data_IF_373452492645
#
_entry.id   IF_373452492645
#
_cell.length_a   1.000
_cell.length_b   1.000
_cell.length_c   1.000
_cell.angle_alpha   90.00
_cell.angle_beta   90.00
_cell.angle_gamma   90.00
#
_symmetry.space_group_name_H-M   'P 1'
#
loop_
_entity.id
_entity.type
_entity.pdbx_description
1 polymer ?
#
# COMPACT_ATOMS: atom_id res chain seq x y z
N UNK A 1 13.67 -18.03 0.02
CA UNK A 1 12.48 -18.21 -0.53
C UNK A 1 12.42 -17.98 -1.59
N UNK A 2 11.60 -18.73 -2.60
CA UNK A 2 11.28 -18.32 -4.04
C UNK A 2 9.96 -17.27 -3.86
N UNK A 3 9.97 -15.96 -4.57
CA UNK A 3 8.77 -15.11 -4.30
C UNK A 3 8.30 -14.67 -5.50
N UNK A 4 7.28 -14.85 -5.93
CA UNK A 4 6.70 -14.26 -7.16
C UNK A 4 5.49 -12.69 -7.06
N UNK A 5 6.01 -12.02 -7.01
CA UNK A 5 5.65 -10.47 -7.16
C UNK A 5 4.88 -9.86 -8.16
N UNK A 6 3.90 -9.68 -7.91
CA UNK A 6 2.73 -8.70 -8.78
C UNK A 6 2.81 -7.23 -8.21
N UNK A 7 2.78 -5.92 -9.35
CA UNK A 7 3.41 -5.19 -9.11
C UNK A 7 4.50 -4.67 -8.82
N UNK A 8 5.73 -5.69 -9.08
CA UNK A 8 7.16 -5.53 -9.49
C UNK A 8 7.71 -4.22 -9.08
N UNK A 9 6.99 -3.39 -10.26
CA UNK A 9 7.69 -2.38 -11.05
C UNK A 9 7.29 -1.20 -10.16
N UNK A 10 5.75 -1.37 -9.33
CA UNK A 10 5.89 -0.43 -8.56
C UNK A 10 6.17 0.32 -7.21
N UNK A 11 6.32 1.27 -6.42
CA UNK A 11 6.75 1.35 -5.40
C UNK A 11 7.50 0.78 -4.06
N UNK A 12 6.33 0.21 -3.74
CA UNK A 12 7.02 -1.07 -3.06
C UNK A 12 7.25 -2.32 -3.81
N UNK A 13 6.62 -2.56 -4.28
CA UNK A 13 7.15 -3.57 -5.36
C UNK A 13 8.81 -3.64 -5.41
N UNK A 14 9.46 -2.76 -5.95
CA UNK A 14 10.77 -2.50 -6.20
C UNK A 14 11.27 -2.97 -5.13
N UNK A 15 10.61 -1.67 -4.25
CA UNK A 15 11.85 -1.92 -2.47
C UNK A 15 11.61 -3.61 -2.30
N UNK A 16 10.63 -4.06 -1.94
CA UNK A 16 10.25 -5.70 -1.55
C UNK A 16 11.10 -6.02 -2.54
N UNK A 17 11.24 -6.31 -3.83
CA UNK A 17 12.28 -7.63 -4.43
C UNK A 17 13.37 -7.39 -3.97
N UNK A 18 14.23 -5.32 -3.89
CA UNK A 18 15.62 -5.35 -3.67
C UNK A 18 15.75 -6.07 -2.46
N UNK A 19 14.80 -5.55 -1.26
CA UNK A 19 15.07 -6.51 0.41
C UNK A 19 14.93 -7.94 0.16
N UNK A 20 14.22 -8.75 -0.99
CA UNK A 20 14.43 -10.09 -0.88
C UNK A 20 15.43 -10.76 -1.35
N UNK A 21 16.14 -10.03 -2.68
CA UNK A 21 17.19 -10.28 -3.09
C UNK A 21 18.80 -10.07 -2.47
N UNK A 22 18.74 -9.10 -1.57
CA UNK A 22 19.63 -8.86 -0.68
C UNK A 22 19.58 -10.11 0.60
N UNK A 23 18.76 -10.18 0.87
CA UNK A 23 18.16 -11.31 2.07
C UNK A 23 18.93 -12.75 1.22
N UNK A 24 18.97 -12.80 0.16
CA UNK A 24 19.47 -14.22 -1.29
C UNK A 24 18.44 -14.75 -1.26
N UNK A 25 16.90 -14.54 -1.11
CA UNK A 25 15.58 -15.07 -1.58
C UNK A 25 15.68 -14.85 -3.07
N UNK A 26 14.85 -15.49 -4.14
CA UNK A 26 14.67 -15.68 -5.58
C UNK A 26 13.78 -14.95 -5.51
N UNK A 27 13.17 -14.02 -6.73
CA UNK A 27 12.28 -13.23 -7.36
C UNK A 27 11.80 -13.55 -8.43
N UNK A 28 10.71 -13.82 -8.24
CA UNK A 28 9.74 -13.73 -9.75
C UNK A 28 8.71 -12.68 -10.51
N UNK A 29 9.52 -11.41 -10.78
CA UNK A 29 8.92 -9.83 -10.76
C UNK A 29 7.71 -10.72 -12.07
N UNK A 30 6.25 -9.89 -11.85
CA UNK A 30 5.20 -10.14 -13.17
C UNK A 30 4.97 -8.89 -13.36
N UNK A 31 4.96 -8.84 -14.70
CA UNK A 31 4.45 -7.68 -15.01
C UNK A 31 3.94 -7.52 -16.34
N UNK A 32 3.10 -6.67 -16.98
CA UNK A 32 1.91 -6.21 -18.26
C UNK A 32 3.36 -6.01 -19.24
N UNK A 33 4.33 -5.35 -18.73
CA UNK A 33 5.75 -4.80 -19.86
C UNK A 33 6.73 -6.04 -19.77
N UNK A 34 7.37 -6.07 -20.85
CA UNK A 34 8.68 -6.82 -20.54
C UNK A 34 9.30 -5.87 -20.02
N UNK A 35 10.57 -6.21 -18.86
CA UNK A 35 11.14 -5.73 -18.43
C UNK A 35 12.37 -6.35 -17.56
N UNK A 36 13.14 -5.65 -16.99
CA UNK A 36 13.86 -5.89 -15.41
C UNK A 36 13.40 -4.98 -14.41
N UNK A 37 13.45 -5.92 -12.93
CA UNK A 37 13.09 -5.47 -11.76
C UNK A 37 13.96 -5.74 -10.93
N UNK A 38 15.37 -4.89 -10.11
CA UNK A 38 16.13 -5.20 -9.86
C UNK A 38 17.09 -5.63 -10.26
N UNK A 39 17.30 -5.69 -11.78
CA UNK A 39 18.39 -6.73 -12.91
C UNK A 39 17.26 -8.28 -12.78
N UNK A 40 16.12 -8.50 -12.47
CA UNK A 40 15.69 -9.99 -12.50
C UNK A 40 15.01 -9.61 -13.60
N UNK A 41 14.64 -10.70 -15.00
CA UNK A 41 13.73 -10.37 -16.21
C UNK A 41 12.55 -10.32 -15.44
N UNK A 42 11.60 -9.88 -16.01
CA UNK A 42 9.94 -9.65 -15.38
C UNK A 42 9.20 -11.05 -16.52
N UNK A 43 8.39 -11.96 -16.02
CA UNK A 43 7.43 -12.44 -16.50
C UNK A 43 6.41 -11.86 -16.87
N UNK A 44 5.58 -11.97 -18.17
CA UNK A 44 4.79 -10.98 -18.78
C UNK A 44 3.82 -11.54 -18.06
N UNK A 45 2.57 -11.10 -17.93
CA UNK A 45 1.55 -11.38 -17.54
C UNK A 45 0.74 -10.16 -17.15
N UNK A 46 -0.69 -10.05 -18.34
CA UNK A 46 -1.97 -9.33 -18.23
C UNK A 46 -2.87 -10.49 -17.70
N UNK A 47 -3.49 -10.08 -15.73
CA UNK A 47 -4.61 -10.76 -15.51
C UNK A 47 -5.66 -10.64 -16.21
N UNK A 48 -6.49 -9.48 -17.02
CA UNK A 48 -7.06 -9.51 -17.65
C UNK A 48 -8.00 -10.49 -18.98
N UNK A 49 -6.17 -11.40 -19.72
CA UNK A 49 -6.21 -12.30 -20.65
C UNK A 49 -5.98 -13.63 -20.15
N UNK A 50 -4.73 -13.58 -19.33
CA UNK A 50 -3.94 -14.41 -19.18
C UNK A 50 -4.25 -15.01 -17.98
N UNK A 51 -3.94 -16.74 -17.89
CA UNK A 51 -3.88 -17.52 -16.28
C UNK A 51 -2.57 -16.99 -15.55
N UNK A 52 -2.75 -16.99 -14.30
CA UNK A 52 -1.13 -16.79 -13.71
C UNK A 52 -0.44 -17.89 -14.20
N UNK A 53 0.68 -17.50 -14.44
CA UNK A 53 1.73 -17.92 -15.45
C UNK A 53 2.78 -19.14 -14.46
N UNK A 54 2.65 -20.48 -15.11
CA UNK A 54 3.73 -21.46 -14.20
C UNK A 54 4.95 -21.08 -13.66
N UNK A 55 5.50 -20.09 -14.07
CA UNK A 55 6.45 -19.75 -13.42
C UNK A 55 6.62 -18.50 -11.75
N UNK A 56 4.99 -18.38 -11.73
CA UNK A 56 4.63 -18.06 -10.99
C UNK A 56 4.21 -18.70 -9.30
N UNK A 57 4.15 -20.33 -10.00
CA UNK A 57 3.49 -21.52 -9.12
C UNK A 57 4.90 -22.10 -8.98
N UNK A 58 5.26 -22.65 -10.11
CA UNK A 58 6.14 -23.88 -10.27
C UNK A 58 7.46 -23.64 -9.03
N UNK A 59 7.69 -24.31 -7.70
CA UNK A 59 8.70 -24.43 -6.66
C UNK A 59 8.96 -22.96 -6.58
N UNK A 60 7.48 -22.22 -6.74
CA UNK A 60 7.23 -20.99 -5.87
C UNK A 60 6.63 -20.97 -4.81
N UNK A 61 7.37 -20.61 -3.25
CA UNK A 61 6.95 -20.65 -2.13
C UNK A 61 5.75 -20.03 -1.78
N UNK A 62 6.17 -18.64 -2.07
CA UNK A 62 5.09 -17.54 -1.81
C UNK A 62 4.70 -16.64 -3.02
N UNK A 63 3.47 -16.45 -3.00
CA UNK A 63 2.96 -14.57 -3.69
C UNK A 63 2.57 -13.67 -3.13
N UNK A 64 3.59 -12.55 -3.65
CA UNK A 64 2.79 -11.19 -3.11
C UNK A 64 2.49 -10.17 -3.92
N UNK A 65 1.15 -10.00 -3.77
CA UNK A 65 0.01 -9.37 -4.85
C UNK A 65 0.29 -7.61 -4.24
N UNK A 66 0.71 -6.71 -5.13
CA UNK A 66 0.55 -5.32 -4.96
C UNK A 66 0.34 -4.93 -6.50
N UNK A 67 -0.31 -5.59 -7.24
CA UNK A 67 -0.72 -5.00 -8.83
C UNK A 67 -1.75 -4.22 -8.38
N UNK A 68 -2.02 -2.76 -8.90
CA UNK A 68 -2.98 -1.81 -8.74
C UNK A 68 -2.66 -0.53 -9.85
N UNK A 69 -4.09 0.01 -10.58
CA UNK A 69 -3.80 1.06 -10.61
C UNK A 69 -3.65 2.29 -9.88
N UNK A 70 -2.67 3.01 -10.22
CA UNK A 70 -2.88 4.10 -9.20
C UNK A 70 -3.98 5.00 -8.65
N UNK A 71 -4.34 5.11 -7.64
CA UNK A 71 -5.41 6.16 -7.31
C UNK A 71 -5.35 7.37 -7.33
N UNK A 72 -4.19 8.01 -7.26
CA UNK A 72 -4.24 9.36 -7.43
C UNK A 72 -3.65 9.81 -8.74
N UNK A 73 -3.86 8.90 -9.54
CA UNK A 73 -3.58 9.35 -10.60
C UNK A 73 -4.90 10.08 -12.01
N UNK A 74 -4.86 11.64 -12.37
CA UNK A 74 -6.03 12.21 -12.30
C UNK A 74 -7.22 12.14 -11.68
N UNK A 75 -8.72 12.83 -12.22
CA UNK A 75 -10.32 12.60 -11.85
C UNK A 75 -10.56 11.28 -11.52
N UNK A 76 -11.60 10.66 -10.79
CA UNK A 76 -11.89 9.93 -11.03
C UNK A 76 -13.16 9.63 -11.43
N UNK A 77 -12.95 9.13 -13.14
CA UNK A 77 -14.18 9.50 -14.30
C UNK A 77 -14.63 7.77 -13.58
N UNK A 78 -15.90 7.55 -13.93
CA UNK A 78 -16.45 6.10 -14.28
C UNK A 78 -15.58 5.04 -14.79
N UNK A 79 -14.76 5.47 -16.26
CA UNK A 79 -13.81 4.77 -16.29
C UNK A 79 -12.74 4.27 -15.45
N UNK A 80 -12.16 5.32 -14.92
CA UNK A 80 -10.83 5.64 -14.16
C UNK A 80 -11.38 4.68 -12.63
N UNK A 81 -12.55 4.54 -12.29
CA UNK A 81 -12.96 4.06 -10.94
C UNK A 81 -13.14 2.45 -11.43
N UNK A 82 -13.58 2.25 -12.97
CA UNK A 82 -13.61 0.84 -13.25
C UNK A 82 -12.03 0.16 -13.42
N UNK A 83 -11.58 0.98 -13.78
CA UNK A 83 -9.86 0.47 -13.64
C UNK A 83 -9.09 0.50 -12.03
N UNK A 84 -9.19 1.36 -11.34
CA UNK A 84 -8.96 1.49 -10.00
C UNK A 84 -9.39 -0.18 -9.32
N UNK A 85 -10.54 -0.60 -9.58
CA UNK A 85 -11.14 -1.74 -8.86
C UNK A 85 -10.59 -2.92 -9.72
N UNK A 86 -10.96 -2.70 -11.13
CA UNK A 86 -10.75 -4.22 -11.61
C UNK A 86 -9.62 -4.42 -11.78
N UNK A 87 -8.60 -3.62 -11.50
CA UNK A 87 -7.03 -3.55 -11.68
C UNK A 87 -6.25 -4.71 -10.27
N UNK A 88 -7.32 -4.09 -9.47
CA UNK A 88 -7.14 -5.71 -8.00
C UNK A 88 -8.13 -6.12 -7.86
N UNK A 89 -9.40 -6.31 -8.37
CA UNK A 89 -9.95 -7.48 -7.96
C UNK A 89 -9.80 -8.28 -9.00
N UNK A 90 -9.84 -8.41 -10.23
CA UNK A 90 -9.41 -9.39 -11.38
C UNK A 90 -8.30 -10.07 -11.25
N UNK A 91 -6.95 -8.94 -11.14
CA UNK A 91 -5.79 -9.68 -10.50
C UNK A 91 -5.95 -10.36 -9.27
N UNK A 92 -6.34 -10.11 -8.74
CA UNK A 92 -6.30 -11.01 -7.11
C UNK A 92 -7.33 -12.11 -7.09
N UNK A 93 -8.35 -12.41 -8.19
CA UNK A 93 -8.79 -13.55 -8.19
C UNK A 93 -8.33 -14.05 -9.45
N UNK A 94 -7.53 -14.16 -9.70
CA UNK A 94 -7.05 -14.92 -10.74
C UNK A 94 -5.58 -15.29 -10.21
N UNK A 95 -5.33 -14.86 -9.52
CA UNK A 95 -4.28 -15.13 -8.22
C UNK A 95 -4.93 -16.49 -7.46
N UNK A 96 -5.79 -15.73 -6.81
CA UNK A 96 -6.53 -16.90 -6.05
C UNK A 96 -7.25 -18.03 -6.35
N UNK A 97 -7.75 -18.18 -7.90
CA UNK A 97 -7.93 -19.29 -8.45
C UNK A 97 -7.39 -20.26 -8.80
N UNK A 98 -6.00 -19.58 -9.31
CA UNK A 98 -4.48 -20.18 -9.64
C UNK A 98 -4.14 -21.14 -8.50
N UNK A 99 -4.11 -20.50 -6.92
CA UNK A 99 -3.97 -21.01 -5.26
C UNK A 99 -4.41 -22.01 -5.01
N UNK A 100 -5.84 -21.95 -5.25
CA UNK A 100 -7.00 -23.16 -4.70
C UNK A 100 -6.76 -24.31 -5.29
N UNK A 101 -5.90 -24.58 -6.33
CA UNK A 101 -5.82 -25.79 -6.96
C UNK A 101 -4.52 -26.83 -6.19
N UNK A 102 -4.35 -25.96 -5.05
CA UNK A 102 -3.24 -26.69 -4.20
C UNK A 102 -1.98 -27.45 -4.38
N UNK A 103 -2.15 -27.02 -5.69
CA UNK A 103 -0.38 -27.47 -6.36
C UNK A 103 0.68 -26.40 -6.21
N UNK A 104 0.40 -25.57 -5.05
CA UNK A 104 1.76 -23.81 -5.84
C UNK A 104 1.61 -23.81 -4.54
N UNK A 105 2.29 -22.19 -4.24
CA UNK A 105 2.89 -21.38 -3.77
C UNK A 105 1.55 -21.14 -2.16
N UNK A 106 2.24 -22.17 -0.84
CA UNK A 106 1.93 -22.19 0.42
C UNK A 106 1.52 -20.63 1.05
N UNK A 107 1.66 -19.91 0.40
CA UNK A 107 1.39 -18.41 1.01
C UNK A 107 1.10 -17.40 0.17
N UNK A 108 0.02 -16.22 0.39
CA UNK A 108 -0.27 -15.04 -0.07
C UNK A 108 -0.52 -14.28 0.33
N UNK A 109 0.28 -12.91 0.24
CA UNK A 109 0.41 -11.64 0.40
C UNK A 109 -0.66 -10.62 -0.45
N UNK A 110 -1.57 -10.15 -0.07
CA UNK A 110 -2.41 -9.24 -0.89
C UNK A 110 -2.48 -7.78 -0.38
N UNK A 111 -2.14 -7.20 -1.58
CA UNK A 111 -2.30 -6.03 -0.76
C UNK A 111 -3.74 -5.36 -0.30
N UNK A 112 -3.83 -4.61 0.07
CA UNK A 112 -5.32 -3.57 0.11
C UNK A 112 -4.49 -2.43 0.89
N UNK A 113 -5.78 -1.67 1.38
CA UNK A 113 -5.04 0.20 1.80
C UNK A 113 -6.05 0.34 3.22
N UNK A 114 -5.52 1.50 3.60
CA UNK A 114 -6.45 1.91 4.99
C UNK A 114 -7.47 2.85 4.53
N UNK A 115 -7.55 2.98 3.15
CA UNK A 115 -9.38 3.45 2.84
C UNK A 115 -10.10 2.22 2.82
N UNK A 116 -9.90 1.06 3.34
CA UNK A 116 -11.03 0.26 3.42
C UNK A 116 -11.70 0.71 4.79
N UNK A 117 -11.57 1.61 5.75
CA UNK A 117 -12.31 2.26 6.89
C UNK A 117 -12.98 3.47 6.74
N UNK A 118 -12.49 3.92 4.97
CA UNK A 118 -13.46 5.33 4.89
C UNK A 118 -13.63 5.87 5.85
N UNK A 119 -13.65 7.51 5.63
CA UNK A 119 -14.02 8.41 6.76
C UNK A 119 -14.88 8.29 7.98
N UNK A 120 -13.56 8.11 9.50
CA UNK A 120 -14.68 7.65 10.58
C UNK A 120 -14.06 8.79 11.73
N UNK A 121 -13.80 10.06 11.11
CA UNK A 121 -13.42 11.18 12.40
C UNK A 121 -12.54 10.39 13.07
N UNK A 122 -12.75 10.58 14.30
CA UNK A 122 -11.76 10.16 15.35
C UNK A 122 -11.32 9.20 16.05
N UNK A 123 -12.53 8.04 15.42
CA UNK A 123 -12.52 7.01 15.57
C UNK A 123 -11.21 6.24 15.65
N UNK A 124 -10.65 5.68 16.67
CA UNK A 124 -9.45 4.62 16.50
C UNK A 124 -10.04 3.08 15.45
N UNK A 125 -9.25 3.19 14.73
CA UNK A 125 -9.68 2.04 13.79
C UNK A 125 -8.41 0.91 13.70
N UNK A 126 -8.42 -0.65 14.17
CA UNK A 126 -7.99 -1.45 14.24
C UNK A 126 -8.37 -2.27 12.94
N UNK A 127 -7.33 -3.86 12.95
CA UNK A 127 -7.77 -4.93 11.92
C UNK A 127 -8.95 -5.05 12.51
N UNK A 128 -9.95 -5.26 13.31
CA UNK A 128 -11.30 -6.06 13.81
C UNK A 128 -12.30 -4.55 13.20
N UNK A 129 -11.87 -3.91 12.68
CA UNK A 129 -12.79 -2.19 12.92
C UNK A 129 -13.87 -2.14 11.53
N UNK A 130 -15.25 -2.43 11.69
CA UNK A 130 -16.05 -2.76 10.09
C UNK A 130 -15.13 -1.48 9.08
N UNK A 131 -15.67 -2.00 7.81
CA UNK A 131 -15.31 -1.27 6.82
C UNK A 131 -16.33 0.00 6.68
N UNK A 132 -15.69 0.81 5.95
CA UNK A 132 -16.58 2.31 5.62
C UNK A 132 -17.74 1.94 4.14
N UNK A 133 -18.14 2.68 3.87
CA UNK A 133 -19.12 2.72 2.50
C UNK A 133 -19.01 3.26 1.17
N UNK A 134 -17.99 4.12 1.64
CA UNK A 134 -17.42 4.60 -0.16
C UNK A 134 -16.85 3.94 -1.21
N UNK A 135 -16.55 4.74 -2.23
CA UNK A 135 -16.02 3.86 -3.02
C UNK A 135 -14.32 2.80 -3.13
N UNK A 136 -13.35 3.71 -2.07
CA UNK A 136 -12.07 2.49 -1.86
C UNK A 136 -12.57 1.87 -1.02
N UNK A 137 -13.19 2.00 0.13
CA UNK A 137 -13.67 0.97 1.34
C UNK A 137 -14.58 -0.10 0.61
N UNK A 138 -15.54 0.35 -0.46
CA UNK A 138 -16.14 -0.98 -1.21
C UNK A 138 -15.46 -1.39 -2.15
N UNK A 139 -14.03 -1.03 -2.72
CA UNK A 139 -12.89 -1.43 -3.86
C UNK A 139 -12.33 -2.69 -2.44
N UNK A 140 -11.70 -1.98 -1.35
CA UNK A 140 -10.90 -2.92 -0.80
C UNK A 140 -11.68 -3.73 -0.17
N UNK A 141 -12.51 -3.87 0.19
CA UNK A 141 -13.66 -5.03 0.53
C UNK A 141 -13.80 -6.18 -0.20
N UNK A 142 -13.61 -5.70 -1.82
CA UNK A 142 -13.74 -6.51 -2.75
C UNK A 142 -12.87 -7.32 -3.09
N UNK A 143 -11.40 -6.76 -3.20
CA UNK A 143 -10.34 -6.57 -3.04
C UNK A 143 -9.87 -8.27 -1.93
N UNK A 144 -10.24 -7.72 -0.54
CA UNK A 144 -9.90 -8.82 0.38
C UNK A 144 -10.22 -9.76 0.31
N UNK A 145 -11.43 -9.81 -0.07
CA UNK A 145 -12.58 -11.11 -0.15
C UNK A 145 -12.32 -12.09 -1.25
N UNK A 146 -11.58 -11.06 -2.41
CA UNK A 146 -10.86 -12.00 -3.75
C UNK A 146 -9.74 -12.65 -3.13
N UNK A 147 -8.96 -12.03 -2.28
CA UNK A 147 -7.77 -12.80 -1.61
C UNK A 147 -7.84 -14.02 -0.95
N UNK A 148 -9.27 -13.79 0.05
CA UNK A 148 -9.38 -14.69 1.11
C UNK A 148 -9.78 -16.13 0.51
N UNK A 149 -10.39 -15.74 -0.74
CA UNK A 149 -10.66 -16.95 -1.43
C UNK A 149 -9.31 -18.31 -1.71
N UNK A 150 -8.05 -17.75 -1.50
CA UNK A 150 -6.76 -18.62 -2.03
C UNK A 150 -6.82 -19.68 -0.64
N UNK A 151 -7.32 -19.11 0.67
CA UNK A 151 -7.34 -19.86 1.69
C UNK A 151 -8.22 -21.19 1.38
N UNK A 152 -9.64 -21.29 0.51
CA UNK A 152 -9.79 -22.29 0.59
C UNK A 152 -9.08 -23.83 -0.40
N UNK A 153 -7.69 -23.65 -0.62
CA UNK A 153 -6.57 -24.27 -1.03
C UNK A 153 -5.68 -24.75 0.20
N UNK A 154 -5.95 -24.66 1.12
CA UNK A 154 -5.18 -24.50 2.23
C UNK A 154 -4.03 -23.19 2.36
N UNK A 155 -3.79 -22.50 1.41
CA UNK A 155 -3.00 -21.47 1.20
C UNK A 155 -3.35 -20.48 2.67
N UNK A 156 -2.03 -19.94 3.20
CA UNK A 156 -2.27 -18.61 3.77
C UNK A 156 -2.26 -17.83 3.29
N UNK A 157 -3.19 -16.74 3.92
CA UNK A 157 -3.33 -15.58 3.53
C UNK A 157 -3.31 -14.66 4.11
N UNK A 158 -2.16 -13.44 3.96
CA UNK A 158 -1.94 -12.38 4.79
C UNK A 158 -2.52 -11.07 3.79
N UNK A 159 -3.38 -9.97 4.50
CA UNK A 159 -3.91 -9.14 3.84
C UNK A 159 -3.23 -7.71 3.92
N UNK A 160 -2.92 -6.59 3.74
CA UNK A 160 -1.90 -5.86 4.11
C UNK A 160 -2.44 -4.41 3.75
N UNK A 161 -3.35 -3.98 4.48
CA UNK A 161 -4.02 -2.04 4.69
C UNK A 161 -2.83 -1.59 4.82
N UNK A 162 -2.42 -1.02 3.67
CA UNK A 162 -1.35 -0.14 3.66
C UNK A 162 -1.87 1.04 3.83
N UNK A 163 -1.05 2.20 4.54
CA UNK A 163 -1.22 3.92 4.83
C UNK A 163 -0.51 4.21 3.63
N UNK A 164 -0.60 5.50 3.86
CA UNK A 164 0.45 6.72 3.32
C UNK A 164 1.69 6.14 3.02
N UNK A 165 2.14 5.94 2.05
CA UNK A 165 3.87 4.91 2.13
C UNK A 165 4.70 6.49 1.69
N UNK A 166 5.83 6.58 2.62
CA UNK A 166 6.98 7.51 2.75
C UNK A 166 8.14 7.15 2.05
N UNK A 167 8.74 7.46 0.80
CA UNK A 167 9.78 6.83 0.27
C UNK A 167 10.35 8.42 -0.82
N UNK A 168 11.43 8.02 -0.63
CA UNK A 168 12.49 9.48 -1.90
C UNK A 168 12.70 9.08 -2.68
N UNK A 169 12.13 8.30 -3.35
CA UNK A 169 11.75 7.52 -4.89
C UNK A 169 10.70 7.38 -5.36
N UNK A 170 9.65 8.01 -4.58
CA UNK A 170 8.48 7.78 -5.02
C UNK A 170 7.57 7.95 -4.26
N UNK A 171 5.81 7.99 -4.38
CA UNK A 171 4.67 8.23 -3.89
C UNK A 171 4.76 9.21 -3.23
N UNK A 172 4.24 9.52 -1.86
CA UNK A 172 3.87 11.52 -1.61
C UNK A 172 5.36 12.02 -1.54
N UNK A 173 6.32 11.80 -1.04
CA UNK A 173 7.31 12.46 -0.43
C UNK A 173 8.29 13.35 -1.21
N UNK A 174 8.47 13.15 -2.76
CA UNK A 174 8.62 13.40 -3.89
C UNK A 174 8.23 15.56 -4.09
N UNK A 175 6.82 14.75 -3.94
CA UNK A 175 5.58 15.81 -4.56
C UNK A 175 5.51 17.10 -2.93
N UNK A 176 6.03 16.62 -1.98
CA UNK A 176 5.01 17.42 -0.61
C UNK A 176 6.46 18.13 0.04
N UNK A 177 7.43 17.49 -0.21
CA UNK A 177 8.74 18.02 -0.22
C UNK A 177 9.47 19.18 -1.14
N UNK A 178 8.95 19.42 -2.51
CA UNK A 178 9.11 20.29 -3.40
C UNK A 178 7.91 21.30 -3.02
N UNK A 179 6.50 21.32 -2.62
CA UNK A 179 5.81 22.26 -2.06
C UNK A 179 6.25 22.80 -0.87
N UNK A 180 6.65 21.64 0.21
CA UNK A 180 7.34 22.07 1.55
C UNK A 180 8.61 23.15 1.27
N UNK A 181 9.19 22.91 0.43
CA UNK A 181 10.58 24.13 -0.11
C UNK A 181 10.25 24.48 -0.83
N UNK A 182 9.32 25.47 -1.61
CA UNK A 182 8.78 26.14 -2.10
C UNK A 182 8.04 27.13 -0.92
N UNK A 183 7.38 26.80 0.42
CA UNK A 183 7.15 27.06 1.71
C UNK A 183 5.59 27.54 1.27
N UNK A 184 4.90 26.33 0.71
CA UNK A 184 3.37 25.80 0.38
C UNK A 184 2.78 24.98 0.21
N UNK A 185 3.90 24.08 1.35
CA UNK A 185 3.08 23.18 2.69
C UNK A 185 2.07 23.51 3.35
N UNK A 186 1.30 23.35 3.95
CA UNK A 186 0.62 23.35 5.10
C UNK A 186 -1.09 22.98 5.27
N UNK A 187 -1.98 23.25 6.30
CA UNK A 187 -2.94 22.83 6.49
C UNK A 187 -4.00 22.69 4.95
N UNK A 188 -4.20 21.27 4.80
CA UNK A 188 -4.90 20.85 3.85
C UNK A 188 -6.33 20.90 4.36
N UNK A 189 -7.32 21.38 3.84
CA UNK A 189 -9.02 21.45 4.70
C UNK A 189 -9.17 21.53 6.02
N UNK A 190 -8.63 22.42 6.44
CA UNK A 190 -8.27 22.94 7.70
C UNK A 190 -7.00 21.81 8.69
N UNK A 191 -7.02 20.64 7.68
CA UNK A 191 -6.08 19.51 8.02
C UNK A 191 -6.21 18.72 9.65
N UNK A 192 -7.27 18.55 10.00
CA UNK A 192 -8.16 17.67 10.97
C UNK A 192 -7.99 16.70 10.66
N UNK A 193 -8.12 15.82 9.58
CA UNK A 193 -8.21 14.85 9.21
C UNK A 193 -6.51 13.85 9.38
N UNK A 194 -6.81 12.93 9.61
CA UNK A 194 -5.88 11.67 10.18
C UNK A 194 -5.18 11.36 9.25
N UNK A 195 -3.79 11.07 9.37
CA UNK A 195 -2.91 10.74 7.66
C UNK A 195 -2.36 9.18 8.63
N UNK A 196 -3.12 8.00 7.70
CA UNK A 196 -2.44 6.64 8.37
C UNK A 196 -0.82 6.62 7.61
N UNK A 197 0.44 6.63 7.67
CA UNK A 197 1.40 7.24 6.89
C UNK A 197 2.56 5.41 7.73
N UNK A 198 3.30 5.42 6.77
CA UNK A 198 3.87 4.40 7.25
C UNK A 198 5.60 4.81 5.99
N UNK A 199 6.76 4.40 6.55
CA UNK A 199 7.90 4.42 6.21
C UNK A 199 8.06 2.80 5.01
N UNK A 200 8.79 3.02 3.86
CA UNK A 200 8.73 2.42 2.81
C UNK A 200 9.57 1.23 3.16
N UNK A 201 10.73 1.14 4.23
CA UNK A 201 11.16 -0.16 4.63
C UNK A 201 10.38 -0.80 5.86
N UNK A 202 9.69 -0.06 6.86
CA UNK A 202 8.33 -0.72 7.34
C UNK A 202 7.38 -1.46 6.30
N UNK A 203 7.28 -0.90 5.62
CA UNK A 203 6.00 -1.23 4.39
C UNK A 203 6.69 -2.64 4.17
N UNK A 204 8.09 -2.51 3.44
CA UNK A 204 8.32 -4.12 3.00
C UNK A 204 9.06 -5.27 3.81
N UNK A 205 9.07 -4.39 5.49
CA UNK A 205 9.92 -5.21 6.65
C UNK A 205 8.59 -5.67 7.01
N UNK A 206 7.20 -5.48 7.06
CA UNK A 206 6.05 -6.14 7.43
C UNK A 206 5.43 -7.32 6.71
N UNK A 207 5.62 -7.08 5.27
CA UNK A 207 5.41 -7.92 4.41
C UNK A 207 6.35 -9.53 4.47
N UNK A 208 7.72 -8.99 4.69
CA UNK A 208 8.68 -9.84 4.97
C UNK A 208 8.55 -10.80 6.07
N UNK A 209 7.65 -9.95 7.18
CA UNK A 209 7.03 -10.32 8.23
C UNK A 209 6.12 -11.41 7.85
N UNK A 210 5.12 -10.90 7.04
CA UNK A 210 3.76 -12.10 6.94
C UNK A 210 4.32 -12.87 5.70
N UNK A 211 5.38 -13.13 5.16
CA UNK A 211 5.81 -14.15 4.25
C UNK A 211 6.74 -15.19 5.28
N UNK A 212 7.44 -14.76 6.43
CA UNK A 212 7.93 -15.39 6.75
C UNK A 212 7.35 -16.19 8.28
N UNK A 213 6.16 -15.54 8.89
CA UNK A 213 6.19 -15.88 9.98
C UNK A 213 4.46 -16.52 9.87
N UNK A 214 4.03 -17.69 10.41
CA UNK A 214 2.50 -18.13 10.06
C UNK A 214 1.83 -17.34 10.75
N UNK A 215 2.08 -16.52 12.21
CA UNK A 215 1.02 -15.73 13.24
C UNK A 215 0.74 -14.76 12.23
N UNK A 216 1.35 -14.07 10.83
CA UNK A 216 0.90 -13.19 9.79
C UNK A 216 -0.08 -13.95 9.47
N UNK A 217 -1.28 -13.98 9.37
CA UNK A 217 -2.75 -14.41 8.78
C UNK A 217 -3.97 -12.64 8.98
N UNK A 218 -4.63 -13.12 8.04
CA UNK A 218 -5.66 -12.03 8.10
C UNK A 218 -5.30 -10.95 7.64
N UNK A 219 -5.88 -9.91 7.81
CA UNK A 219 -5.75 -8.35 7.79
C UNK A 219 -4.12 -8.02 8.49
N UNK A 220 -3.80 -6.98 8.07
CA UNK A 220 -2.97 -5.80 9.31
C UNK A 220 -2.75 -4.75 8.70
N UNK A 221 -3.00 -3.52 9.49
CA UNK A 221 -2.79 -2.13 9.25
C UNK A 221 -1.06 -2.24 9.00
N UNK A 222 -0.50 -2.14 7.74
CA UNK A 222 0.87 -1.73 7.63
C UNK A 222 0.65 -0.15 7.73
N UNK A 223 1.17 0.72 8.58
CA UNK A 223 0.69 1.52 9.09
C UNK A 223 2.41 1.93 10.31
N UNK A 224 2.36 2.85 10.20
CA UNK A 224 3.35 3.72 11.48
C UNK A 224 2.84 3.64 13.00
N UNK A 225 3.25 3.32 14.17
CA UNK A 225 2.38 3.18 15.13
C UNK A 225 1.70 4.43 15.52
N UNK A 226 2.82 5.91 14.99
CA UNK A 226 2.16 7.24 15.61
C UNK A 226 1.26 7.67 14.63
N UNK A 227 0.21 7.98 15.04
CA UNK A 227 -1.13 8.18 13.96
C UNK A 227 -0.73 9.93 14.15
N UNK A 228 -1.06 10.36 13.43
CA UNK A 228 -1.05 11.97 12.70
C UNK A 228 -2.25 12.40 12.43
N UNK A 229 -2.52 14.15 12.64
CA UNK A 229 -3.31 14.81 11.78
C UNK A 229 -2.25 15.46 10.76
N UNK A 230 -3.10 15.86 9.66
CA UNK A 230 -2.72 16.69 8.33
C UNK A 230 -1.69 17.59 8.71
N UNK A 231 -2.32 18.34 9.25
CA UNK A 231 -1.57 19.47 10.11
C UNK A 231 -0.31 19.53 10.63
N UNK A 232 -0.20 18.39 11.05
CA UNK A 232 0.59 17.96 11.91
C UNK A 232 2.10 16.98 11.06
N UNK A 233 1.70 16.59 9.91
CA UNK A 233 2.67 15.98 8.79
C UNK A 233 3.28 17.18 8.24
N UNK A 234 1.96 18.53 7.66
CA UNK A 234 2.82 19.21 7.77
C UNK A 234 3.44 20.04 7.87
N UNK A 235 3.51 20.37 9.31
CA UNK A 235 4.64 20.83 9.90
C UNK A 235 5.85 19.96 10.30
N UNK A 236 5.91 18.59 10.09
CA UNK A 236 6.88 17.45 9.91
C UNK A 236 7.53 17.73 8.79
N UNK A 237 6.96 18.10 7.50
CA UNK A 237 7.48 18.60 6.43
C UNK A 237 8.30 19.53 6.10
N UNK A 238 7.57 20.83 6.58
CA UNK A 238 8.38 21.90 6.90
C UNK A 238 9.73 22.02 7.56
N UNK A 239 9.90 21.12 9.03
CA UNK A 239 10.77 20.76 10.12
C UNK A 239 12.01 20.48 8.84
N UNK A 240 11.17 19.02 8.19
CA UNK A 240 12.22 18.76 7.20
C UNK A 240 13.04 19.45 6.08
N UNK A 241 12.60 20.69 5.90
CA UNK A 241 12.92 21.13 4.79
C UNK A 241 13.46 22.71 5.14
N UNK A 242 13.41 22.91 6.75
CA UNK A 242 13.53 24.32 7.57
C UNK A 242 12.44 25.35 6.91
N UNK A 243 11.22 25.45 6.44
CA UNK A 243 10.48 26.25 5.80
C UNK A 243 9.23 25.93 6.84
N UNK A 244 8.48 27.41 7.02
CA UNK A 244 7.62 26.89 8.04
C UNK A 244 5.91 26.41 6.87
N UNK A 245 5.10 25.59 7.74
CA UNK A 245 4.06 25.17 6.83
C UNK A 245 2.65 25.85 6.97
N UNK A 246 2.55 27.04 6.55
CA UNK A 246 1.80 28.10 6.84
C UNK A 246 0.71 28.20 6.62
N UNK A 247 1.07 27.86 5.16
CA UNK A 247 -0.39 28.04 3.11
C UNK A 247 -1.21 27.03 3.88
N UNK A 248 -2.36 27.63 4.45
CA UNK A 248 -3.03 26.66 3.82
C UNK A 248 -4.19 26.63 2.58
N UNK A 249 -4.55 25.20 2.32
CA UNK A 249 -5.20 25.06 0.85
C UNK A 249 -6.92 24.79 1.30
N UNK A 250 -7.40 25.25 0.58
CA UNK A 250 -9.14 25.38 1.02
C UNK A 250 -9.74 24.05 -0.09
N UNK A 251 -10.43 23.17 1.38
CA UNK A 251 -11.29 22.11 0.66
C UNK A 251 -11.74 22.32 -0.71
N UNK A 252 -12.14 23.49 -1.24
CA UNK A 252 -13.17 24.14 -2.52
C UNK A 252 -12.12 23.86 -3.41
N UNK A 253 -10.77 24.58 -3.49
CA UNK A 253 -9.48 24.16 -4.50
C UNK A 253 -9.21 22.84 -4.85
N UNK A 254 -9.12 22.16 -3.69
CA UNK A 254 -8.88 20.37 -3.94
C UNK A 254 -10.00 19.75 -4.78
N UNK A 255 -11.20 19.98 -4.24
CA UNK A 255 -12.16 19.78 -5.09
C UNK A 255 -11.93 19.97 -6.48
N UNK A 256 -12.14 21.28 -6.74
CA UNK A 256 -11.91 21.83 -8.57
C UNK A 256 -10.73 21.05 -9.22
N UNK A 257 -9.77 20.88 -8.77
CA UNK A 257 -8.71 20.20 -8.88
C UNK A 257 -8.87 18.86 -9.37
N UNK A 258 -9.19 18.22 -8.08
CA UNK A 258 -8.99 16.41 -8.22
C UNK A 258 -10.42 15.91 -7.99
N UNK A 259 -11.30 16.19 -8.42
CA UNK A 259 -12.97 16.04 -7.91
C UNK A 259 -13.43 14.88 -7.27
N UNK A 260 -13.90 13.95 -7.23
CA UNK A 260 -14.17 13.00 -6.34
C UNK A 260 -12.89 12.21 -6.22
N UNK A 261 -11.68 12.39 -6.21
CA UNK A 261 -10.47 12.31 -5.96
C UNK A 261 -9.89 13.07 -4.43
N UNK A 262 -10.45 13.97 -4.45
CA UNK A 262 -10.06 14.93 -3.54
C UNK A 262 -10.28 14.15 -2.02
N UNK A 263 -11.06 13.16 -1.94
CA UNK A 263 -11.07 12.69 -0.20
C UNK A 263 -9.76 11.67 -0.51
N UNK A 264 -8.80 11.61 -1.32
CA UNK A 264 -7.61 11.04 -0.96
C UNK A 264 -6.71 11.81 0.04
N UNK A 265 -7.45 13.10 0.28
CA UNK A 265 -6.50 14.52 0.91
C UNK A 265 -7.18 15.21 2.09
N UNK A 266 -8.47 15.04 1.65
CA UNK A 266 -9.76 15.40 2.70
C UNK A 266 -10.17 14.53 3.89
N UNK A 267 -9.95 13.45 3.60
CA UNK A 267 -10.56 12.64 4.53
C UNK A 267 -9.19 11.64 5.27
N UNK A 268 -9.45 10.64 6.19
CA UNK A 268 -8.98 10.02 6.90
C UNK A 268 -8.83 9.17 8.02
N UNK A 269 -7.96 8.39 8.33
CA UNK A 269 -8.22 7.37 9.10
C UNK A 269 -7.04 7.19 10.14
N UNK A 270 -7.92 7.25 11.49
CA UNK A 270 -7.08 6.88 12.29
C UNK A 270 -6.53 5.31 12.80
N UNK A 271 -6.09 4.96 11.64
CA UNK A 271 -5.43 3.83 12.05
C UNK A 271 -4.66 3.39 12.95
N UNK A 272 -4.25 1.77 14.03
CA UNK A 272 -3.52 1.97 14.72
C UNK A 272 -3.20 0.27 14.01
N UNK A 273 -1.52 -0.36 14.24
CA UNK A 273 -1.36 -1.11 13.71
C UNK A 273 -1.50 -2.31 14.69
N UNK A 274 -2.65 -2.60 15.38
CA UNK A 274 -2.74 -4.24 16.34
C UNK A 274 -2.25 -5.34 16.61
N UNK A 275 -2.52 -5.37 14.81
CA UNK A 275 -2.10 -6.93 15.13
C UNK A 275 -0.29 -6.73 14.56
N UNK A 276 0.52 -5.84 13.80
CA UNK A 276 1.68 -6.19 13.90
C UNK A 276 2.30 -5.49 15.10
N UNK A 277 1.72 -4.49 16.43
CA UNK A 277 2.77 -4.71 17.89
C UNK A 277 2.28 -6.27 18.19
N UNK A 278 0.95 -6.32 18.19
CA UNK A 278 0.89 -8.18 19.08
C UNK A 278 1.54 -9.62 18.74
N UNK A 279 2.15 -9.12 17.07
CA UNK A 279 3.33 -10.07 16.70
C UNK A 279 4.19 -9.59 16.82
N UNK A 280 4.97 -8.33 17.94
CA UNK A 280 5.93 -7.88 18.03
C UNK A 280 6.62 -7.28 17.15
N UNK A 281 6.50 -6.95 15.73
CA UNK A 281 6.87 -6.20 15.04
C UNK A 281 7.69 -4.96 15.72
N UNK A 282 8.84 -4.59 15.03
CA UNK A 282 9.95 -3.69 15.36
C UNK A 282 10.10 -2.58 14.32
N UNK A 283 9.37 -1.45 14.54
CA UNK A 283 9.42 -0.37 13.38
C UNK A 283 11.06 0.23 13.14
N UNK A 284 11.15 0.25 12.01
CA UNK A 284 13.00 1.03 11.51
C UNK A 284 12.55 2.40 11.91
N UNK A 285 11.37 2.84 11.80
CA UNK A 285 10.82 4.20 11.91
C UNK A 285 9.06 4.41 12.87
N UNK A 286 9.45 4.70 13.76
CA UNK A 286 8.33 4.84 14.50
C UNK A 286 7.82 5.46 14.46
N UNK A 287 8.66 7.08 14.27
CA UNK A 287 8.04 8.41 14.48
C UNK A 287 8.29 8.91 12.92
N UNK A 288 7.23 10.01 12.60
CA UNK A 288 7.31 10.67 11.19
C UNK A 288 8.64 11.75 11.19
N UNK A 289 9.34 12.28 12.42
CA UNK A 289 10.40 13.27 11.34
C UNK A 289 11.50 12.44 11.68
N UNK A 290 11.88 11.02 12.11
CA UNK A 290 12.90 10.21 11.65
C UNK A 290 12.94 9.76 10.48
N UNK A 291 11.98 9.39 9.64
CA UNK A 291 11.61 8.78 8.73
C UNK A 291 11.77 10.08 7.66
N UNK A 292 11.50 10.89 7.83
CA UNK A 292 11.67 12.00 6.73
C UNK A 292 13.13 12.43 7.02
N UNK A 293 13.79 12.67 7.91
CA UNK A 293 15.23 12.48 7.30
C UNK A 293 16.01 12.16 6.77
N UNK A 294 15.62 10.79 7.19
CA UNK A 294 16.48 9.91 5.98
C UNK A 294 15.37 9.72 4.60
N UNK A 295 14.80 10.57 4.41
CA UNK A 295 13.93 10.63 2.68
C UNK A 295 13.99 11.72 2.25
N UNK A 296 14.24 12.56 3.11
CA UNK A 296 14.82 13.93 2.36
C UNK A 296 15.90 14.60 2.64
N UNK A 297 16.44 14.72 1.49
CA UNK A 297 17.76 14.96 1.44
C UNK A 297 17.84 16.81 1.33
#
# INVERSE_FOLDING_TARGET
MKVAITGATGLIGRHLARRLLQRGDQVVPLSRAHGQVEGVQAVAWDPVFDDLPRAATDGVDAVVNLAGASVADGRWTRERRKLIRDSRVITTTRIAEALAGGAGPGVLVSGSASGYYGNRGDEVLDEASAPGDDFLARTAMEWEAAAMAAATGGVRVAVTRTGMVFASDGGVIPRLAKLARAGLAGPIAGGRQWVPWVDIDDVTGMIMAALDHEAWTGPFNNVAPESMRQVDVARAFGRAVGRPAAVPTPAMAIRLTMGEAAVLVTDGQRCVPRAAESRGYAWEYPAIDASLAARIP
#
